data_IF_215637470872
#
_entry.id   IF_215637470872
#
_cell.length_a   1.000
_cell.length_b   1.000
_cell.length_c   1.000
_cell.angle_alpha   90.00
_cell.angle_beta   90.00
_cell.angle_gamma   90.00
#
_symmetry.space_group_name_H-M   'P 1'
#
loop_
_entity.id
_entity.type
_entity.pdbx_description
1 polymer ?
#
# COMPACT_ATOMS: atom_id res chain seq x y z
N UNK A 1 6.86 36.23 20.34
CA UNK A 1 7.07 36.43 19.03
C UNK A 1 7.56 34.70 18.45
N UNK A 2 8.48 34.52 19.23
CA UNK A 2 8.89 32.94 19.08
C UNK A 2 7.79 31.76 19.00
N UNK A 3 7.41 31.63 19.90
CA UNK A 3 6.59 30.60 20.04
C UNK A 3 5.37 30.46 19.26
N UNK A 4 4.73 31.61 18.65
CA UNK A 4 4.29 32.11 17.17
C UNK A 4 4.78 31.39 16.18
N UNK A 5 6.22 31.43 16.01
CA UNK A 5 6.80 31.16 14.50
C UNK A 5 6.71 29.46 14.97
N UNK A 6 7.06 28.79 15.86
CA UNK A 6 7.02 27.26 16.37
C UNK A 6 5.77 27.21 16.00
N UNK A 7 4.51 27.56 16.57
CA UNK A 7 3.45 26.76 16.00
C UNK A 7 3.01 27.12 14.84
N UNK A 8 3.65 28.24 14.08
CA UNK A 8 2.92 27.76 12.52
C UNK A 8 3.59 27.25 11.76
N UNK A 9 4.86 26.48 12.01
CA UNK A 9 5.99 25.91 11.84
C UNK A 9 5.15 24.11 11.64
N UNK A 10 4.49 24.23 12.89
CA UNK A 10 3.69 22.56 13.14
C UNK A 10 2.72 22.15 11.97
N UNK A 11 2.07 23.52 11.65
CA UNK A 11 0.64 23.14 10.81
C UNK A 11 1.18 22.99 9.47
N UNK A 12 2.57 23.26 8.91
CA UNK A 12 2.74 22.69 7.11
C UNK A 12 3.66 21.46 7.50
N UNK A 13 3.31 20.60 8.06
CA UNK A 13 4.08 18.83 7.98
C UNK A 13 2.53 18.09 7.50
N UNK A 14 2.89 17.93 6.31
CA UNK A 14 1.76 17.55 5.15
C UNK A 14 1.73 15.98 6.17
N UNK A 15 -0.02 15.88 6.67
CA UNK A 15 -0.15 15.00 7.05
C UNK A 15 -0.27 14.06 5.75
N UNK A 16 0.05 13.48 4.97
CA UNK A 16 0.15 12.54 4.03
C UNK A 16 0.65 11.15 4.04
N UNK A 17 -0.23 10.56 4.19
CA UNK A 17 -0.09 8.66 4.16
C UNK A 17 0.68 8.40 2.67
N UNK A 18 2.21 8.11 3.19
CA UNK A 18 2.83 7.52 1.82
C UNK A 18 2.08 6.53 0.99
N UNK A 19 2.02 6.55 0.04
CA UNK A 19 1.40 5.43 -0.97
C UNK A 19 2.04 3.75 -0.95
N UNK A 20 3.61 4.59 -0.92
CA UNK A 20 4.10 3.44 -0.96
C UNK A 20 4.26 2.53 0.87
N UNK A 21 4.35 1.90 1.63
CA UNK A 21 4.89 1.75 2.93
C UNK A 21 5.89 0.64 3.09
N UNK A 22 6.52 0.93 3.64
CA UNK A 22 7.44 -0.08 4.07
C UNK A 22 6.53 -1.14 4.97
N UNK A 23 6.97 -2.20 4.90
CA UNK A 23 6.82 -3.92 5.78
C UNK A 23 7.53 -4.60 5.92
N UNK A 24 7.94 -5.02 7.49
CA UNK A 24 8.87 -5.81 7.99
C UNK A 24 8.04 -7.18 7.54
N UNK A 25 8.25 -8.16 6.85
CA UNK A 25 8.17 -9.16 6.86
C UNK A 25 9.31 -10.83 7.34
N UNK A 26 8.72 -11.63 7.53
CA UNK A 26 9.71 -12.68 7.90
C UNK A 26 10.93 -12.70 6.63
N UNK A 27 11.79 -13.19 7.17
CA UNK A 27 13.26 -13.66 5.83
C UNK A 27 12.82 -14.99 5.42
N UNK A 28 12.83 -15.56 4.10
CA UNK A 28 12.50 -16.87 3.50
C UNK A 28 13.63 -17.70 4.05
N UNK A 29 13.56 -19.15 3.98
CA UNK A 29 14.64 -20.17 4.40
C UNK A 29 15.79 -19.70 3.58
N UNK A 30 16.09 -19.78 2.26
CA UNK A 30 16.96 -18.93 1.58
C UNK A 30 17.39 -17.75 1.31
N UNK A 31 16.60 -16.77 1.76
CA UNK A 31 16.51 -15.17 1.52
C UNK A 31 15.15 -14.95 1.32
N UNK A 32 14.86 -13.82 0.33
CA UNK A 32 13.92 -13.24 -0.04
C UNK A 32 13.03 -13.01 1.44
N UNK A 33 11.34 -12.55 0.98
CA UNK A 33 10.49 -12.31 2.13
C UNK A 33 9.29 -13.40 1.63
N UNK A 34 8.96 -13.88 3.25
CA UNK A 34 7.73 -14.61 3.31
C UNK A 34 6.43 -14.34 3.25
N UNK A 35 5.90 -14.62 2.09
CA UNK A 35 4.50 -13.86 1.87
C UNK A 35 3.34 -15.05 2.00
N UNK A 36 1.90 -14.49 1.73
CA UNK A 36 0.94 -15.70 1.76
C UNK A 36 0.56 -16.62 1.09
N UNK A 37 1.45 -16.50 -0.55
CA UNK A 37 1.26 -17.78 -0.94
C UNK A 37 2.42 -18.30 -1.01
N UNK A 38 3.51 -17.95 -0.08
CA UNK A 38 4.92 -18.63 -0.13
C UNK A 38 5.80 -17.75 -0.31
N UNK A 39 7.50 -18.40 -0.35
CA UNK A 39 8.53 -17.00 -0.38
C UNK A 39 8.26 -16.65 -1.53
N UNK A 40 8.92 -14.93 -1.90
CA UNK A 40 9.12 -13.85 -2.29
C UNK A 40 10.67 -14.07 -3.06
N UNK A 41 11.40 -14.21 -3.97
CA UNK A 41 12.20 -13.79 -4.04
C UNK A 41 12.66 -11.99 -4.15
N UNK A 42 13.65 -11.85 -3.88
CA UNK A 42 13.62 -9.80 -4.09
C UNK A 42 13.34 -10.05 -5.08
N UNK A 43 12.38 -8.70 -5.42
CA UNK A 43 12.30 -8.34 -7.28
C UNK A 43 10.50 -8.70 -7.39
N UNK A 44 10.41 -9.61 -6.61
CA UNK A 44 9.51 -10.43 -6.64
C UNK A 44 8.05 -9.31 -6.14
N UNK A 45 6.80 -9.73 -6.46
CA UNK A 45 5.51 -9.06 -6.23
C UNK A 45 4.78 -10.36 -6.06
N UNK A 46 3.72 -9.94 -4.82
CA UNK A 46 2.69 -10.40 -4.44
C UNK A 46 1.01 -9.68 -4.37
N UNK A 47 -0.03 -10.04 -4.78
CA UNK A 47 -1.03 -9.55 -4.66
C UNK A 47 -1.77 -9.31 -3.60
N UNK A 48 -2.59 -8.69 -2.88
CA UNK A 48 -3.10 -8.62 -1.72
C UNK A 48 -4.77 -8.77 -2.17
N UNK A 49 -5.14 -10.23 -1.53
CA UNK A 49 -6.57 -10.27 -1.59
C UNK A 49 -7.12 -10.17 -1.47
N UNK A 50 -7.80 -8.52 -0.37
CA UNK A 50 -8.81 -8.07 0.24
C UNK A 50 -8.21 -6.40 0.19
N UNK A 51 -7.30 -6.12 -0.75
CA UNK A 51 -7.17 -4.82 -0.90
C UNK A 51 -6.03 -4.64 -2.45
N UNK A 52 -6.43 -3.70 -3.43
CA UNK A 52 -6.21 -3.70 -4.61
C UNK A 52 -5.00 -3.11 -4.20
N UNK A 53 -3.68 -4.02 -4.20
CA UNK A 53 -2.17 -3.20 -3.78
C UNK A 53 -1.36 -4.43 -3.70
N UNK A 54 -0.10 -4.34 -4.15
CA UNK A 54 0.88 -5.49 -3.97
C UNK A 54 2.32 -5.30 -3.17
N UNK A 55 2.80 -6.32 -2.64
CA UNK A 55 3.80 -6.53 -1.96
C UNK A 55 4.86 -6.92 -2.79
N UNK A 56 5.70 -5.78 -2.64
CA UNK A 56 7.20 -6.09 -3.35
C UNK A 56 8.17 -6.48 -2.23
N UNK A 57 8.82 -7.65 -2.33
CA UNK A 57 9.94 -7.30 -1.99
C UNK A 57 11.29 -6.97 -2.16
N UNK A 58 11.82 -6.43 -1.06
CA UNK A 58 12.89 -5.76 -1.44
C UNK A 58 14.32 -6.29 -1.19
N UNK A 59 14.81 -7.07 0.07
CA UNK A 59 15.84 -7.56 0.11
C UNK A 59 15.53 -8.81 0.86
N UNK A 60 16.99 -9.32 1.07
CA UNK A 60 16.56 -11.18 1.55
C UNK A 60 16.74 -11.12 3.03
N UNK A 61 16.67 -10.00 3.92
CA UNK A 61 16.05 -9.74 4.82
C UNK A 61 14.61 -9.73 5.64
N UNK A 62 13.91 -10.12 4.23
CA UNK A 62 12.52 -9.74 4.62
C UNK A 62 12.22 -8.40 4.60
N UNK A 63 12.75 -7.28 3.88
CA UNK A 63 11.98 -5.97 4.07
C UNK A 63 11.40 -5.98 2.63
N UNK A 64 10.06 -5.36 2.78
CA UNK A 64 9.35 -5.38 1.30
C UNK A 64 8.68 -3.75 1.78
N UNK A 65 7.43 -3.85 0.37
CA UNK A 65 6.99 -2.31 0.42
C UNK A 65 5.64 -2.82 -0.58
N UNK A 66 4.56 -2.23 0.30
CA UNK A 66 3.06 -2.33 -0.15
C UNK A 66 2.87 -1.18 -0.93
N UNK A 67 2.44 -1.55 -2.13
CA UNK A 67 2.01 -0.48 -3.51
C UNK A 67 0.66 -0.17 -2.83
N UNK A 68 -0.34 0.58 -2.37
CA UNK A 68 -1.88 0.82 -2.93
C UNK A 68 -2.03 1.84 -3.75
N UNK A 69 -3.18 1.68 -4.40
CA UNK A 69 -3.80 2.36 -5.26
C UNK A 69 -3.97 3.89 -4.73
N UNK A 70 -3.40 4.79 -5.64
CA UNK A 70 -3.35 6.33 -5.38
C UNK A 70 -4.73 6.37 -5.29
N UNK A 71 -5.63 7.43 -4.27
CA UNK A 71 -7.33 7.58 -4.13
C UNK A 71 -7.45 8.74 -5.47
N UNK A 72 -7.17 9.04 -6.49
CA UNK A 72 -7.53 10.00 -7.54
C UNK A 72 -8.90 10.48 -7.38
N UNK A 73 -9.28 11.67 -7.50
CA UNK A 73 -11.37 12.11 -7.28
C UNK A 73 -11.80 11.33 -7.70
N UNK A 74 -11.93 11.36 -8.93
CA UNK A 74 -12.25 9.91 -9.43
C UNK A 74 -12.60 8.78 -8.95
N UNK A 75 -11.56 7.90 -7.95
CA UNK A 75 -11.69 7.03 -7.07
C UNK A 75 -12.59 7.44 -5.52
N UNK A 76 -12.55 8.86 -5.45
CA UNK A 76 -13.42 9.74 -4.13
C UNK A 76 -14.89 9.37 -4.68
N UNK A 77 -15.26 9.43 -6.00
CA UNK A 77 -16.58 9.16 -6.26
C UNK A 77 -17.02 7.84 -6.57
N UNK A 78 -16.57 7.03 -6.05
CA UNK A 78 -17.11 5.51 -6.24
C UNK A 78 -18.18 5.51 -5.38
N UNK A 79 -19.10 4.71 -5.26
CA UNK A 79 -20.40 4.29 -4.36
C UNK A 79 -19.49 3.35 -3.70
N UNK A 80 -19.39 3.88 -2.22
CA UNK A 80 -18.68 3.49 -0.94
C UNK A 80 -17.35 3.35 -0.87
N UNK A 81 -16.85 4.14 -2.18
CA UNK A 81 -15.39 5.00 -2.33
C UNK A 81 -13.88 3.49 -2.28
N UNK A 82 -14.87 2.24 -2.71
CA UNK A 82 -14.10 0.89 -2.72
C UNK A 82 -13.68 0.81 -4.30
N UNK A 83 -12.31 0.11 -4.46
CA UNK A 83 -11.75 -0.21 -5.77
C UNK A 83 -12.26 -1.82 -5.40
N UNK A 84 -12.32 -2.63 -6.94
CA UNK A 84 -11.95 -3.97 -7.08
C UNK A 84 -10.98 -4.58 -6.68
N UNK A 85 -11.03 -6.03 -6.22
CA UNK A 85 -9.23 -6.49 -5.26
C UNK A 85 -9.13 -8.09 -5.92
N UNK A 86 -10.27 -8.06 -7.62
CA UNK A 86 -10.50 -9.28 -8.40
C UNK A 86 -9.41 -8.93 -9.77
N UNK A 87 -9.32 -7.80 -10.07
CA UNK A 87 -8.22 -7.64 -11.34
C UNK A 87 -6.90 -7.22 -10.62
N UNK A 88 -5.62 -7.45 -11.05
CA UNK A 88 -4.51 -7.57 -10.68
C UNK A 88 -3.76 -5.92 -10.64
N UNK A 89 -3.38 -5.18 -9.97
CA UNK A 89 -2.52 -4.14 -9.60
C UNK A 89 -1.78 -3.89 -10.79
N UNK A 90 -1.61 -2.76 -11.53
CA UNK A 90 -2.29 -1.46 -11.02
C UNK A 90 -3.55 -1.09 -11.56
N UNK A 91 -4.36 -2.10 -12.57
CA UNK A 91 -5.56 -2.25 -13.18
C UNK A 91 -6.76 -2.32 -12.19
N UNK A 92 -6.85 -2.75 -11.11
CA UNK A 92 -7.69 -2.72 -10.18
C UNK A 92 -8.47 -1.25 -9.37
N UNK A 93 -6.75 -0.28 -9.61
CA UNK A 93 -7.67 0.84 -9.07
C UNK A 93 -8.04 2.08 -9.62
N UNK A 94 -8.69 1.66 -11.18
CA UNK A 94 -9.52 2.22 -11.88
C UNK A 94 -11.03 1.92 -11.29
N UNK A 95 -11.70 0.79 -11.27
CA UNK A 95 -12.39 0.23 -11.18
C UNK A 95 -13.28 -0.18 -9.96
N UNK A 96 -14.36 0.77 -9.77
CA UNK A 96 -15.34 1.23 -8.69
C UNK A 96 -15.80 -0.37 -8.42
N UNK A 97 -16.23 -0.58 -6.94
CA UNK A 97 -17.02 -1.81 -6.47
C UNK A 97 -17.37 -1.53 -4.79
N UNK A 98 -18.45 -1.92 -4.99
CA UNK A 98 -19.03 -1.95 -3.32
C UNK A 98 -18.68 -2.99 -2.74
N UNK A 99 -18.44 -2.54 -1.41
CA UNK A 99 -17.69 -3.63 -0.46
C UNK A 99 -18.82 -4.86 -0.54
N UNK A 100 -18.23 -6.23 -0.54
CA UNK A 100 -19.13 -7.08 -0.49
C UNK A 100 -19.26 -7.11 1.34
N UNK A 101 -20.23 -7.80 2.16
CA UNK A 101 -20.47 -8.21 3.17
C UNK A 101 -19.95 -9.67 3.53
N UNK A 102 -18.96 -9.72 3.73
CA UNK A 102 -18.02 -11.00 4.58
C UNK A 102 -18.14 -11.55 5.40
#
# INVERSE_FOLDING_TARGET
MKLNLILMGLMLIPWGNSLVHWKKLEPGANGGCKGTKGVLKVGQTEEDPLVCGVLHCSDNAGNAFIHYCQIPITVALCPGKGVTSEIMFPDCCWICTTFKNC
#
